data_IF_932241138577
#
_entry.id   IF_932241138577
#
_cell.length_a   1.000
_cell.length_b   1.000
_cell.length_c   1.000
_cell.angle_alpha   90.00
_cell.angle_beta   90.00
_cell.angle_gamma   90.00
#
_symmetry.space_group_name_H-M   'P 1'
#
loop_
_entity.id
_entity.type
_entity.pdbx_description
1 polymer ?
#
# COMPACT_ATOMS: atom_id res chain seq x y z
N UNK A 1 -4.28 32.28 5.82
CA UNK A 1 -3.75 31.68 4.96
C UNK A 1 -5.11 30.77 4.48
N UNK A 2 -5.39 30.28 3.18
CA UNK A 2 -6.35 29.33 3.03
C UNK A 2 -5.63 28.27 2.66
N UNK A 3 -5.56 26.75 3.30
CA UNK A 3 -4.98 25.79 3.11
C UNK A 3 -5.53 25.16 1.63
N UNK A 4 -3.81 24.94 1.45
CA UNK A 4 -3.37 24.35 0.51
C UNK A 4 -4.60 23.16 -0.38
N UNK A 5 -4.98 22.39 0.64
CA UNK A 5 -6.34 21.76 0.31
C UNK A 5 -7.49 22.33 0.13
N UNK A 6 -7.84 23.55 0.30
CA UNK A 6 -8.71 24.62 -0.26
C UNK A 6 -10.21 23.81 0.74
N UNK A 7 -10.95 24.25 0.15
CA UNK A 7 -12.44 23.80 0.42
C UNK A 7 -13.15 22.56 1.59
N UNK A 8 -12.38 21.42 0.91
CA UNK A 8 -12.91 20.43 0.69
C UNK A 8 -12.79 19.68 2.24
N UNK A 9 -12.45 20.09 3.86
CA UNK A 9 -12.67 19.90 4.87
C UNK A 9 -14.21 20.64 5.41
N UNK A 10 -14.29 21.07 5.36
CA UNK A 10 -15.36 22.10 5.80
C UNK A 10 -16.87 21.20 5.19
N UNK A 11 -17.15 19.85 5.26
CA UNK A 11 -17.73 19.53 4.66
C UNK A 11 -19.04 19.72 3.70
N UNK A 12 -18.57 20.85 3.06
CA UNK A 12 -19.18 21.08 1.70
C UNK A 12 -19.35 20.25 0.47
N UNK A 13 -18.05 19.25 0.77
CA UNK A 13 -18.11 17.99 0.01
C UNK A 13 -18.65 16.90 -0.06
N UNK A 14 -19.70 17.11 1.33
CA UNK A 14 -20.67 16.07 1.48
C UNK A 14 -21.88 16.12 0.51
N UNK A 15 -22.06 17.16 0.34
CA UNK A 15 -23.36 17.49 -0.57
C UNK A 15 -22.81 18.31 -2.13
N UNK A 16 -21.47 18.89 -2.59
CA UNK A 16 -21.00 19.23 -3.81
C UNK A 16 -19.47 18.74 -3.94
N UNK A 17 -19.49 17.92 -4.33
CA UNK A 17 -17.96 17.32 -4.37
C UNK A 17 -17.36 18.25 -5.10
N UNK A 18 -17.29 18.07 -6.53
CA UNK A 18 -17.39 19.06 -7.60
C UNK A 18 -16.86 20.40 -7.01
N UNK A 19 -17.25 21.09 -6.00
CA UNK A 19 -16.71 22.51 -5.22
C UNK A 19 -15.27 22.28 -4.87
N UNK A 20 -14.20 22.32 -5.33
CA UNK A 20 -12.88 21.96 -4.62
C UNK A 20 -12.15 23.15 -4.00
N UNK A 21 -13.23 24.09 -4.26
CA UNK A 21 -12.34 25.86 -4.13
C UNK A 21 -11.11 25.94 -4.55
N UNK A 22 -10.70 27.52 -4.72
CA UNK A 22 -9.92 27.77 -5.46
C UNK A 22 -8.48 27.35 -5.01
N UNK A 23 -8.04 27.00 -3.76
CA UNK A 23 -6.89 26.82 -3.11
C UNK A 23 -6.49 25.17 -3.07
N UNK A 24 -7.60 24.80 -3.80
CA UNK A 24 -7.06 23.16 -3.95
C UNK A 24 -6.36 22.71 -4.90
N UNK A 25 -4.95 22.56 -4.82
CA UNK A 25 -3.85 22.18 -6.12
C UNK A 25 -3.71 20.41 -5.77
N UNK A 26 -4.18 19.55 -5.24
CA UNK A 26 -4.36 18.36 -4.54
C UNK A 26 -5.70 17.51 -5.38
N UNK A 27 -5.44 16.26 -6.24
CA UNK A 27 -6.66 15.89 -6.51
C UNK A 27 -7.49 15.11 -5.15
N UNK A 28 -8.87 15.73 -4.92
CA UNK A 28 -9.77 14.99 -3.17
C UNK A 28 -9.97 13.63 -3.52
N UNK A 29 -9.14 12.75 -4.78
CA UNK A 29 -9.64 11.48 -4.30
C UNK A 29 -9.65 10.50 -2.85
N UNK A 30 -8.78 11.12 -1.83
CA UNK A 30 -8.58 11.08 -0.51
C UNK A 30 -9.77 11.06 0.32
N UNK A 31 -10.55 11.78 0.16
CA UNK A 31 -12.09 12.26 0.61
C UNK A 31 -13.10 11.13 1.03
N UNK A 32 -13.18 10.03 -0.45
CA UNK A 32 -14.25 9.25 -0.09
C UNK A 32 -13.34 8.15 0.75
N UNK A 33 -12.29 8.23 0.63
CA UNK A 33 -11.74 6.80 1.43
C UNK A 33 -11.50 7.07 3.49
N UNK A 34 -11.81 8.49 3.35
CA UNK A 34 -11.27 8.81 5.00
C UNK A 34 -12.93 9.34 5.19
N UNK A 35 -14.12 9.59 4.13
CA UNK A 35 -15.13 10.13 5.06
C UNK A 35 -16.19 9.14 4.78
N UNK A 36 -16.32 7.65 4.12
CA UNK A 36 -16.90 6.52 4.07
C UNK A 36 -16.62 5.54 5.38
N UNK A 37 -17.65 5.21 6.14
CA UNK A 37 -17.06 4.73 7.01
C UNK A 37 -18.20 2.85 6.84
N UNK A 38 -19.10 2.81 5.56
CA UNK A 38 -19.43 1.72 5.59
C UNK A 38 -18.93 0.93 5.00
N UNK A 39 -18.07 0.93 3.89
CA UNK A 39 -17.42 0.44 2.60
C UNK A 39 -15.95 0.08 2.61
N UNK A 40 -15.08 1.21 3.10
CA UNK A 40 -13.73 1.38 3.07
C UNK A 40 -13.63 0.56 4.36
N UNK A 41 -12.80 -0.66 4.64
CA UNK A 41 -12.25 -1.00 5.34
C UNK A 41 -10.93 -1.16 6.11
N UNK A 42 -10.97 -1.24 7.32
CA UNK A 42 -9.34 -1.36 8.11
C UNK A 42 -8.71 -2.44 7.80
N UNK A 43 -7.83 -2.74 6.35
CA UNK A 43 -7.59 -3.19 5.60
C UNK A 43 -6.34 -4.33 6.80
N UNK A 44 -6.69 -5.21 7.38
CA UNK A 44 -5.30 -6.24 7.85
C UNK A 44 -4.48 -7.21 7.04
N UNK A 45 -5.43 -7.83 6.40
CA UNK A 45 -4.50 -9.01 5.23
C UNK A 45 -5.73 -9.21 4.53
N UNK A 46 -5.10 -9.51 2.82
CA UNK A 46 -5.79 -9.86 1.60
C UNK A 46 -6.01 -10.79 1.37
N UNK A 47 -6.77 -11.10 0.51
CA UNK A 47 -6.61 -12.33 -0.50
C UNK A 47 -5.15 -12.41 -1.80
N UNK A 48 -5.35 -11.04 -2.20
CA UNK A 48 -3.64 -10.74 -3.13
C UNK A 48 -2.74 -10.60 -2.62
N UNK A 49 -2.47 -10.49 -1.12
CA UNK A 49 -1.57 -10.56 0.01
C UNK A 49 -1.01 -11.83 -0.30
N UNK A 50 -1.79 -13.11 0.05
CA UNK A 50 -1.22 -14.35 -0.02
C UNK A 50 -0.82 -14.78 -1.16
N UNK A 51 -1.46 -14.65 -2.40
CA UNK A 51 -1.18 -14.60 -3.23
C UNK A 51 0.18 -14.39 -3.97
N UNK A 52 0.39 -13.08 -3.63
CA UNK A 52 2.03 -12.37 -3.80
C UNK A 52 3.09 -12.88 -2.93
N UNK A 53 2.61 -13.49 -1.99
CA UNK A 53 3.43 -14.23 -1.19
C UNK A 53 3.91 -15.39 -1.35
N UNK A 54 2.63 -16.42 -2.24
CA UNK A 54 2.81 -17.45 -2.75
C UNK A 54 3.95 -17.44 -4.50
N UNK A 55 3.06 -16.12 -4.61
CA UNK A 55 4.35 -15.99 -6.05
C UNK A 55 5.66 -15.65 -5.99
N UNK A 56 6.01 -14.87 -4.83
CA UNK A 56 7.20 -14.58 -3.82
C UNK A 56 7.59 -16.06 -3.66
N UNK A 57 7.29 -16.51 -3.19
CA UNK A 57 7.83 -18.22 -2.64
C UNK A 57 8.23 -19.27 -3.85
N UNK A 58 7.42 -19.26 -4.58
CA UNK A 58 6.99 -20.12 -6.14
C UNK A 58 8.70 -19.32 -6.73
N UNK A 59 9.00 -17.94 -7.01
CA UNK A 59 10.14 -17.33 -7.88
C UNK A 59 11.47 -17.84 -6.77
N UNK A 60 11.37 -17.94 -5.34
CA UNK A 60 12.40 -18.15 -4.34
C UNK A 60 12.37 -19.58 -4.46
N UNK A 61 11.36 -20.68 -4.54
CA UNK A 61 12.15 -22.04 -4.42
C UNK A 61 11.73 -22.19 -2.43
N UNK A 62 10.80 -21.30 -1.85
CA UNK A 62 10.95 -21.52 -0.27
C UNK A 62 9.96 -22.66 -0.44
N UNK A 63 10.32 -23.67 0.15
CA UNK A 63 9.30 -24.78 0.92
C UNK A 63 9.15 -25.85 0.01
N UNK A 64 9.49 -25.20 -1.14
CA UNK A 64 9.30 -25.84 -2.78
C UNK A 64 10.34 -25.63 -3.96
N UNK A 65 10.64 -26.44 -5.02
CA UNK A 65 11.62 -26.33 -5.65
C UNK A 65 11.51 -24.54 -6.64
N UNK A 66 11.84 -24.02 -6.93
CA UNK A 66 11.67 -22.48 -7.59
C UNK A 66 11.16 -22.80 -9.41
N UNK A 67 9.66 -22.41 -9.51
CA UNK A 67 8.76 -22.29 -10.37
C UNK A 67 8.29 -21.19 -10.92
N UNK A 68 8.95 -20.32 -11.90
CA UNK A 68 8.26 -19.00 -12.06
C UNK A 68 7.03 -19.55 -12.55
N UNK A 69 6.62 -20.27 -13.28
CA UNK A 69 5.42 -20.36 -14.11
C UNK A 69 4.21 -20.30 -13.45
N UNK A 70 4.36 -20.98 -11.90
CA UNK A 70 3.65 -21.18 -10.60
C UNK A 70 3.35 -19.93 -10.39
N UNK A 71 4.50 -19.43 -9.97
CA UNK A 71 4.80 -17.82 -9.12
C UNK A 71 3.84 -17.00 -10.14
N UNK A 72 3.86 -16.75 -11.76
CA UNK A 72 3.12 -16.04 -12.78
C UNK A 72 1.56 -16.29 -12.31
N UNK A 73 1.09 -17.45 -12.18
CA UNK A 73 -0.27 -17.51 -11.71
C UNK A 73 -0.39 -17.06 -11.17
N UNK A 74 -0.06 -17.84 -9.67
CA UNK A 74 -0.22 -16.84 -8.62
C UNK A 74 0.13 -14.90 -8.48
N UNK A 75 0.99 -14.67 -9.03
CA UNK A 75 0.97 -13.00 -9.10
C UNK A 75 -0.47 -12.75 -10.09
N UNK A 76 -0.67 -13.26 -11.10
CA UNK A 76 -1.41 -12.85 -12.19
C UNK A 76 -3.03 -13.20 -11.26
N UNK A 77 -3.21 -14.11 -10.46
CA UNK A 77 -4.35 -14.02 -9.41
C UNK A 77 -4.40 -13.11 -8.52
N UNK A 78 -3.35 -12.68 -7.73
CA UNK A 78 -3.06 -11.76 -6.77
C UNK A 78 -3.64 -10.28 -7.34
N UNK A 79 -3.20 -10.02 -8.76
CA UNK A 79 -3.31 -8.94 -9.66
C UNK A 79 -4.87 -8.88 -9.92
N UNK A 80 -5.17 -9.69 -9.64
CA UNK A 80 -7.14 -9.81 -10.04
C UNK A 80 -7.98 -9.49 -9.22
N UNK A 81 -7.49 -10.04 -8.13
CA UNK A 81 -8.04 -10.18 -6.43
C UNK A 81 -7.79 -8.21 -6.08
N UNK A 82 -6.78 -7.96 -6.18
CA UNK A 82 -6.88 -7.03 -5.88
C UNK A 82 -7.49 -5.66 -6.54
N UNK A 83 -7.76 -5.75 -7.75
CA UNK A 83 -8.56 -5.33 -8.84
C UNK A 83 -9.83 -5.38 -8.44
N UNK A 84 -10.32 -6.56 -8.05
CA UNK A 84 -11.66 -7.02 -7.80
C UNK A 84 -12.08 -6.43 -6.54
N UNK A 85 -11.04 -6.31 -5.82
CA UNK A 85 -11.66 -5.49 -4.51
C UNK A 85 -11.66 -4.07 -4.63
N UNK A 86 -10.13 -3.17 -4.89
CA UNK A 86 -10.55 -1.85 -5.23
C UNK A 86 -11.38 -1.56 -5.90
N UNK A 87 -12.09 -2.18 -7.03
CA UNK A 87 -12.99 -1.97 -7.70
C UNK A 87 -14.36 -2.15 -6.66
N UNK A 88 -14.29 -3.36 -6.29
CA UNK A 88 -15.71 -3.52 -5.07
C UNK A 88 -15.74 -2.10 -4.21
N UNK A 89 -14.82 -1.60 -3.31
CA UNK A 89 -14.80 -0.81 -2.71
C UNK A 89 -15.18 1.09 -3.34
N UNK A 90 -14.39 0.89 -4.60
CA UNK A 90 -14.86 2.05 -5.10
C UNK A 90 -16.26 2.34 -5.79
N UNK A 91 -16.94 1.28 -6.23
CA UNK A 91 -18.08 0.85 -6.66
C UNK A 91 -19.23 1.59 -5.80
N UNK A 92 -19.13 1.23 -4.34
CA UNK A 92 -20.00 0.74 -3.22
C UNK A 92 -19.88 2.38 -2.57
N UNK A 93 -18.70 2.74 -2.37
CA UNK A 93 -18.30 3.76 -2.07
C UNK A 93 -19.35 4.97 -1.97
N UNK A 94 -19.51 5.42 -0.95
CA UNK A 94 -20.66 6.71 -0.52
C UNK A 94 -19.96 7.35 0.36
N UNK A 95 -20.54 8.95 0.18
CA UNK A 95 -20.40 10.17 1.28
C UNK A 95 -21.56 9.87 2.46
N UNK A 96 -21.31 10.38 3.50
CA UNK A 96 -22.14 10.69 4.39
C UNK A 96 -23.74 10.75 4.41
N UNK A 97 -23.97 11.58 3.32
CA UNK A 97 -25.14 12.31 2.41
C UNK A 97 -25.78 11.21 1.67
N UNK A 98 -25.15 10.32 1.25
CA UNK A 98 -25.44 8.96 0.55
C UNK A 98 -24.95 9.06 -0.86
N UNK A 99 -24.57 9.88 -1.46
CA UNK A 99 -24.11 9.81 -2.84
C UNK A 99 -22.61 9.49 -2.85
N UNK A 100 -22.97 8.04 -4.43
CA UNK A 100 -21.90 7.53 -4.51
C UNK A 100 -20.63 8.17 -4.84
N UNK A 101 -19.80 7.49 -5.20
CA UNK A 101 -18.20 7.54 -5.89
C UNK A 101 -18.37 7.70 -7.00
N UNK A 102 -18.98 7.13 -7.64
CA UNK A 102 -19.55 6.48 -9.29
C UNK A 102 -20.11 7.76 -9.95
N UNK A 103 -21.12 7.95 -9.21
CA UNK A 103 -21.92 9.66 -9.64
C UNK A 103 -20.62 11.08 -9.93
N UNK A 104 -19.75 11.17 -8.96
CA UNK A 104 -18.85 12.43 -8.87
C UNK A 104 -17.61 12.24 -9.37
N UNK A 105 -17.76 11.10 -9.89
CA UNK A 105 -15.87 10.62 -10.17
C UNK A 105 -16.26 9.82 -11.54
N UNK A 106 -15.61 9.77 -13.04
CA UNK A 106 -15.48 9.01 -13.89
C UNK A 106 -14.53 8.16 -13.68
N UNK A 107 -14.20 6.97 -14.22
CA UNK A 107 -13.62 6.17 -14.09
C UNK A 107 -13.32 5.80 -15.33
N UNK A 108 -12.12 5.39 -16.28
CA UNK A 108 -12.12 5.13 -17.60
C UNK A 108 -12.52 3.86 -17.79
N UNK A 109 -13.12 3.21 -18.88
CA UNK A 109 -13.87 2.34 -18.65
C UNK A 109 -13.10 1.18 -19.05
N UNK A 110 -11.51 1.60 -19.60
CA UNK A 110 -10.20 0.98 -20.06
C UNK A 110 -9.71 0.06 -18.87
N UNK A 111 -10.11 0.62 -17.92
CA UNK A 111 -9.63 0.22 -16.11
C UNK A 111 -10.29 -1.28 -16.15
N UNK A 112 -9.92 -2.50 -17.05
CA UNK A 112 -10.19 -3.55 -16.29
C UNK A 112 -8.70 -4.88 -16.18
N UNK A 113 -9.25 -6.28 -15.65
CA UNK A 113 -7.46 -7.17 -15.00
C UNK A 113 -7.28 -7.43 -16.83
N UNK A 114 -7.74 -7.24 -18.03
CA UNK A 114 -7.48 -7.70 -19.21
C UNK A 114 -6.38 -6.73 -19.40
N UNK A 115 -6.85 -5.48 -19.29
CA UNK A 115 -5.78 -3.99 -19.95
C UNK A 115 -4.77 -4.21 -18.53
N UNK A 116 -5.11 -4.41 -17.38
CA UNK A 116 -3.87 -4.64 -16.70
C UNK A 116 -2.88 -5.30 -16.88
N UNK A 117 -3.35 -6.87 -16.63
CA UNK A 117 -1.86 -7.82 -17.38
C UNK A 117 -1.93 -7.43 -18.84
N UNK A 118 -2.02 -7.00 -19.54
CA UNK A 118 -1.39 -6.58 -21.29
C UNK A 118 -0.53 -5.63 -20.71
N UNK A 119 -0.57 -4.51 -19.80
CA UNK A 119 0.54 -3.63 -19.62
C UNK A 119 1.47 -4.01 -18.68
N UNK A 120 1.31 -4.84 -18.04
CA UNK A 120 2.21 -5.55 -17.02
C UNK A 120 3.20 -6.27 -17.49
N UNK A 121 2.53 -7.19 -18.96
CA UNK A 121 3.36 -8.19 -19.83
C UNK A 121 4.47 -8.47 -19.02
N UNK A 122 3.90 -9.62 -17.73
CA UNK A 122 4.92 -9.72 -17.06
C UNK A 122 5.54 -11.10 -17.56
N UNK A 123 5.25 -11.90 -17.77
CA UNK A 123 5.60 -13.43 -18.92
C UNK A 123 6.25 -13.05 -20.28
N UNK A 124 6.91 -11.30 -19.98
CA UNK A 124 8.01 -10.80 -21.22
C UNK A 124 9.73 -11.01 -20.29
N UNK A 125 9.26 -10.42 -19.02
CA UNK A 125 10.13 -9.96 -18.36
C UNK A 125 10.97 -11.06 -18.11
N UNK A 126 12.48 -10.44 -17.39
CA UNK A 126 13.12 -11.31 -17.13
C UNK A 126 13.12 -11.80 -15.40
N UNK A 127 13.64 -13.20 -14.77
CA UNK A 127 12.67 -14.02 -13.79
C UNK A 127 13.20 -12.50 -12.61
N UNK A 128 14.43 -11.67 -12.54
CA UNK A 128 14.41 -10.40 -11.40
C UNK A 128 13.69 -9.95 -11.54
N UNK A 129 13.03 -9.12 -13.03
CA UNK A 129 12.19 -8.24 -12.98
C UNK A 129 11.03 -8.86 -13.04
N UNK A 130 11.06 -9.89 -13.61
CA UNK A 130 9.36 -10.72 -12.69
C UNK A 130 9.04 -10.52 -10.91
N UNK A 131 10.39 -10.49 -10.10
CA UNK A 131 10.35 -10.29 -8.74
C UNK A 131 10.03 -9.04 -8.27
N UNK A 132 10.39 -8.10 -9.05
CA UNK A 132 10.16 -6.74 -8.82
C UNK A 132 8.80 -6.01 -9.27
N UNK A 133 8.65 -6.96 -10.30
CA UNK A 133 6.80 -6.59 -10.39
C UNK A 133 5.91 -7.27 -9.33
N UNK A 134 6.52 -8.61 -8.63
CA UNK A 134 5.83 -8.98 -7.82
C UNK A 134 5.46 -7.87 -6.44
N UNK A 135 6.72 -7.22 -6.26
CA UNK A 135 6.78 -5.86 -5.11
C UNK A 135 6.18 -4.57 -5.55
N UNK A 136 5.96 -4.44 -7.03
CA UNK A 136 5.48 -3.47 -7.24
C UNK A 136 3.96 -3.42 -6.83
N UNK A 137 3.19 -4.74 -7.83
CA UNK A 137 2.02 -4.84 -7.38
C UNK A 137 1.86 -4.83 -5.90
N UNK A 138 2.24 -6.03 -5.61
CA UNK A 138 1.97 -5.69 -3.65
C UNK A 138 2.35 -4.22 -3.10
N UNK A 139 3.07 -3.68 -3.26
CA UNK A 139 3.12 -2.50 -2.30
C UNK A 139 2.40 -1.28 -3.01
N UNK A 140 1.52 -1.58 -4.30
CA UNK A 140 0.14 -0.96 -4.89
C UNK A 140 -1.13 -1.53 -4.19
N UNK A 141 -1.18 -2.99 -3.90
CA UNK A 141 -2.15 -2.98 -2.84
C UNK A 141 -2.05 -2.96 -1.87
N UNK A 142 -0.92 -2.73 -0.78
CA UNK A 142 -0.80 -2.24 0.49
C UNK A 142 -1.09 -0.48 0.57
N UNK A 143 -1.95 0.02 -0.88
CA UNK A 143 -2.12 1.37 0.04
C UNK A 143 -2.84 1.71 1.07
N UNK A 144 -3.49 1.03 1.41
CA UNK A 144 -4.32 1.21 2.84
C UNK A 144 -3.61 0.72 3.97
N UNK A 145 -2.59 -0.14 3.73
CA UNK A 145 -1.35 -1.11 4.90
C UNK A 145 -0.33 -0.16 4.74
N UNK A 146 -0.50 0.74 5.58
CA UNK A 146 1.20 1.86 5.28
C UNK A 146 2.06 0.49 5.86
N UNK A 147 1.92 -0.38 6.87
CA UNK A 147 3.17 -0.69 7.78
C UNK A 147 3.38 -1.89 7.12
N UNK A 148 2.34 -2.52 6.26
CA UNK A 148 2.98 -3.55 5.23
C UNK A 148 3.83 -3.32 4.06
N UNK A 149 3.45 -2.00 3.85
CA UNK A 149 4.23 -1.15 2.35
C UNK A 149 5.66 -0.72 2.82
N UNK A 150 5.48 -0.41 4.33
CA UNK A 150 6.72 0.04 4.75
C UNK A 150 7.68 -1.54 5.24
N UNK A 151 6.98 -2.70 5.73
CA UNK A 151 7.70 -3.34 6.12
C UNK A 151 8.44 -4.35 4.61
N UNK A 152 7.69 -3.91 3.59
CA UNK A 152 7.91 -4.79 2.23
C UNK A 152 9.27 -4.47 1.95
N UNK A 153 8.86 -2.32 1.36
CA UNK A 153 10.19 -1.79 1.37
C UNK A 153 11.64 -1.92 2.11
N UNK A 154 11.65 -2.57 2.89
CA UNK A 154 12.35 -2.33 3.79
C UNK A 154 12.91 -4.34 3.83
N UNK A 155 12.28 -5.25 3.53
CA UNK A 155 12.44 -6.45 3.47
C UNK A 155 13.07 -6.95 1.94
N UNK A 156 12.80 -5.96 1.05
CA UNK A 156 13.03 -6.07 -0.20
C UNK A 156 13.67 -5.44 -1.16
N UNK A 157 13.75 -4.07 -0.80
CA UNK A 157 14.71 -3.26 -1.15
C UNK A 157 14.89 -2.47 -2.30
N UNK A 158 13.06 -3.23 -3.11
CA UNK A 158 13.25 -3.37 -4.51
C UNK A 158 11.20 -2.59 -4.71
N UNK A 159 10.76 -2.14 -4.02
CA UNK A 159 9.38 -1.29 -4.29
C UNK A 159 9.68 -0.10 -5.08
N UNK A 160 8.92 0.09 -6.07
CA UNK A 160 9.08 1.49 -6.40
C UNK A 160 9.56 2.43 -5.44
N UNK A 161 10.39 3.56 -6.25
CA UNK A 161 10.94 4.76 -5.55
C UNK A 161 11.51 5.81 -6.44
N UNK A 162 11.66 7.09 -5.80
CA UNK A 162 12.47 7.68 -6.24
C UNK A 162 13.66 8.15 -5.57
N UNK A 163 15.05 8.47 -6.22
CA UNK A 163 16.65 8.16 -5.52
C UNK A 163 16.78 7.14 -4.30
N UNK A 164 17.67 7.70 -3.48
CA UNK A 164 18.12 6.34 -2.80
C UNK A 164 16.96 5.38 -1.93
N UNK A 165 17.57 4.74 -1.16
CA UNK A 165 16.51 3.67 -0.49
C UNK A 165 16.11 3.93 0.71
N UNK A 166 15.47 3.70 1.27
CA UNK A 166 15.12 3.87 2.51
C UNK A 166 16.28 3.04 3.59
N UNK A 167 16.19 4.51 4.46
CA UNK A 167 17.64 4.27 5.51
C UNK A 167 16.68 4.06 6.83
N UNK A 168 15.38 4.51 7.08
CA UNK A 168 14.40 4.17 7.97
C UNK A 168 13.74 2.72 8.28
N UNK A 169 14.54 2.27 9.59
CA UNK A 169 14.13 0.74 9.45
C UNK A 169 13.55 0.34 10.99
N UNK A 170 13.38 1.54 11.56
CA UNK A 170 12.64 1.15 12.83
C UNK A 170 12.62 2.27 13.26
N UNK A 171 11.49 2.88 14.48
CA UNK A 171 11.60 3.64 15.17
C UNK A 171 11.62 3.61 16.56
N UNK A 172 12.24 4.72 17.22
CA UNK A 172 12.63 4.85 18.34
C UNK A 172 11.40 4.09 19.30
N UNK A 173 11.70 3.61 20.54
CA UNK A 173 10.49 2.93 21.47
C UNK A 173 10.75 4.33 22.33
N UNK A 174 9.14 4.45 22.85
CA UNK A 174 8.76 5.62 23.68
C UNK A 174 9.62 6.23 24.26
N UNK A 175 9.86 7.14 24.56
CA UNK A 175 10.33 8.10 25.45
C UNK A 175 10.32 7.80 27.30
N UNK A 176 8.54 7.01 27.67
CA UNK A 176 8.14 6.99 28.41
C UNK A 176 9.33 5.08 28.97
N UNK A 177 9.55 4.97 28.09
CA UNK A 177 10.06 3.43 28.33
C UNK A 177 11.32 3.92 28.65
N UNK A 178 12.03 4.67 28.02
CA UNK A 178 13.39 5.24 28.89
C UNK A 178 13.30 5.91 30.50
N UNK A 179 11.99 6.65 30.98
CA UNK A 179 12.02 6.86 31.90
C UNK A 179 11.64 5.72 33.07
N UNK A 180 10.53 4.95 32.46
CA UNK A 180 9.82 4.26 33.89
C UNK A 180 10.66 3.04 33.35
N UNK A 181 11.28 1.92 32.57
CA UNK A 181 11.89 1.07 31.91
C UNK A 181 13.18 0.96 31.70
N UNK A 182 13.86 1.64 32.34
CA UNK A 182 15.55 2.28 31.71
C UNK A 182 16.47 0.72 31.48
N UNK A 183 16.21 0.11 32.96
CA UNK A 183 16.73 -1.04 32.51
C UNK A 183 17.19 -2.27 31.42
N UNK A 184 15.61 -2.15 31.37
CA UNK A 184 15.09 -3.27 30.24
C UNK A 184 15.71 -2.18 28.80
N UNK A 185 15.52 -1.00 28.89
CA UNK A 185 15.95 -0.28 27.58
C UNK A 185 17.47 -0.62 27.48
N UNK A 186 18.49 -0.40 28.13
CA UNK A 186 19.87 -0.71 28.40
C UNK A 186 20.52 -1.64 28.38
N UNK A 187 19.88 -2.17 28.56
CA UNK A 187 19.98 -4.10 28.21
C UNK A 187 19.86 -4.57 26.80
N UNK A 188 18.70 -3.49 25.90
CA UNK A 188 18.48 -3.90 24.92
C UNK A 188 18.97 -2.93 23.88
N UNK A 189 19.19 -1.80 24.17
CA UNK A 189 19.67 -0.76 23.18
C UNK A 189 20.74 -0.28 23.74
N UNK A 190 21.31 -0.31 25.01
CA UNK A 190 22.85 -0.25 25.00
C UNK A 190 23.62 0.75 24.47
N UNK A 191 25.06 0.59 24.06
CA UNK A 191 25.87 1.27 23.19
C UNK A 191 24.95 1.55 22.10
N UNK A 192 24.63 0.83 21.25
CA UNK A 192 24.18 0.59 20.13
C UNK A 192 23.21 2.28 19.49
N UNK A 193 22.37 2.47 20.89
CA UNK A 193 21.62 3.56 20.60
C UNK A 193 20.33 2.69 20.14
N UNK A 194 19.42 3.63 20.44
CA UNK A 194 17.87 3.42 19.98
C UNK A 194 17.73 4.40 18.93
N UNK A 195 17.86 4.21 17.62
CA UNK A 195 18.35 5.30 16.57
C UNK A 195 17.45 4.26 15.12
N UNK A 196 17.03 5.30 14.40
CA UNK A 196 16.08 4.83 13.28
C UNK A 196 16.89 3.94 12.29
N UNK A 197 18.33 3.95 11.96
CA UNK A 197 19.16 3.10 11.39
C UNK A 197 19.63 2.18 11.85
N UNK A 198 19.25 1.36 13.04
CA UNK A 198 19.54 0.07 13.71
C UNK A 198 18.26 -0.80 12.77
N UNK A 199 19.36 -2.06 11.67
CA UNK A 199 17.86 -3.09 11.21
C UNK A 199 17.41 -3.62 11.97
N UNK A 200 16.49 -4.28 11.42
CA UNK A 200 15.77 -5.05 12.74
C UNK A 200 16.39 -6.60 12.42
N UNK A 201 15.95 -7.39 13.05
CA UNK A 201 16.44 -9.07 13.11
C UNK A 201 16.39 -9.67 11.83
N UNK A 202 14.99 -9.47 11.41
CA UNK A 202 14.54 -9.85 10.02
C UNK A 202 15.02 -9.38 8.42
N UNK A 203 15.57 -7.98 8.76
CA UNK A 203 16.53 -7.61 7.06
C UNK A 203 17.60 -8.20 7.23
N UNK A 204 18.43 -9.04 7.16
CA UNK A 204 19.84 -9.99 6.99
C UNK A 204 19.37 -10.17 5.51
#
# INVERSE_FOLDING_TARGET
MQPDGGIPYEYQRDVAYAIKGSGCLYSPVNYYLVRDMDYVPDVLFTGAEILFLRAEAYMRGIGVPADPGQAGTEFLGAVQFSLDFWQHIMTNSKLPTGIPFATNITVPSNVNYISLQSNLNYFALGQAEQLEMIYAQSWVDFFMQPQQAFALARRTYSTPREGAGLQVYRFPIPPTEVSYNSGNWQSTYGTSGDNLMNKLWWMN
#
